data_IF_921716692162
#
_entry.id   IF_921716692162
#
_cell.length_a   1.000
_cell.length_b   1.000
_cell.length_c   1.000
_cell.angle_alpha   90.00
_cell.angle_beta   90.00
_cell.angle_gamma   90.00
#
_symmetry.space_group_name_H-M   'P 1'
#
loop_
_entity.id
_entity.type
_entity.pdbx_description
1 polymer ?
#
# COMPACT_ATOMS: atom_id res chain seq x y z
N UNK A 1 31.75 14.11 6.07
CA UNK A 1 30.89 13.73 6.79
C UNK A 1 30.35 11.77 6.51
N UNK A 2 30.12 11.31 7.00
CA UNK A 2 29.51 10.00 6.57
C UNK A 2 27.79 9.59 6.42
N UNK A 3 27.80 9.65 5.39
CA UNK A 3 26.27 10.11 5.38
C UNK A 3 26.04 8.12 5.65
N UNK A 4 24.46 8.20 6.79
CA UNK A 4 24.39 6.93 7.64
C UNK A 4 23.70 6.49 6.43
N UNK A 5 23.61 5.25 6.77
CA UNK A 5 22.75 3.99 6.01
C UNK A 5 21.71 3.26 7.12
N UNK A 6 20.64 3.38 6.88
CA UNK A 6 19.61 2.53 8.02
C UNK A 6 19.13 1.41 6.91
N UNK A 7 19.57 0.33 7.61
CA UNK A 7 19.44 -1.13 6.88
C UNK A 7 17.92 -1.50 7.17
N UNK A 8 17.35 -2.89 6.44
CA UNK A 8 16.07 -3.19 7.07
C UNK A 8 15.95 -3.55 8.91
N UNK A 9 16.64 -3.80 9.15
CA UNK A 9 16.63 -4.04 10.73
C UNK A 9 16.72 -3.14 11.49
N UNK A 10 17.61 -1.68 10.96
CA UNK A 10 17.31 -0.76 11.69
C UNK A 10 15.65 -0.15 11.34
N UNK A 11 15.07 0.26 10.07
CA UNK A 11 14.07 0.61 9.92
C UNK A 11 12.83 -0.33 10.64
N UNK A 12 12.86 -1.52 10.39
CA UNK A 12 11.72 -2.18 11.10
C UNK A 12 11.67 -2.29 12.58
N UNK A 13 12.90 -1.53 13.23
CA UNK A 13 13.13 -1.65 14.73
C UNK A 13 12.15 0.04 15.24
N UNK A 14 12.61 1.02 14.29
CA UNK A 14 12.45 2.51 14.73
C UNK A 14 10.74 2.11 14.50
N UNK A 15 10.16 1.73 13.16
CA UNK A 15 8.79 2.23 12.90
C UNK A 15 7.88 0.99 13.10
N UNK A 16 6.99 1.00 13.66
CA UNK A 16 6.13 -0.09 14.09
C UNK A 16 4.87 0.07 12.98
N UNK A 17 3.97 -0.38 12.71
CA UNK A 17 2.92 -0.36 11.31
C UNK A 17 1.65 0.83 12.13
N UNK A 18 1.81 0.93 13.42
CA UNK A 18 0.98 1.92 13.70
C UNK A 18 1.96 3.83 13.51
N UNK A 19 3.03 3.65 13.95
CA UNK A 19 3.96 4.66 13.78
C UNK A 19 3.95 5.11 12.24
N UNK A 20 3.94 4.26 11.27
CA UNK A 20 4.01 4.40 10.11
C UNK A 20 2.70 4.97 9.42
N UNK A 21 1.34 4.22 9.79
CA UNK A 21 -0.18 4.77 9.84
C UNK A 21 -0.23 6.30 9.90
N UNK A 22 0.33 6.61 11.39
CA UNK A 22 -0.34 7.90 11.99
C UNK A 22 0.65 8.44 11.64
N UNK A 23 1.92 8.39 10.52
CA UNK A 23 2.75 9.03 10.07
C UNK A 23 2.09 9.69 8.56
N UNK A 24 1.60 8.80 7.70
CA UNK A 24 1.16 9.28 6.61
C UNK A 24 -0.34 9.84 6.57
N UNK A 25 -1.34 9.35 7.79
CA UNK A 25 -2.38 9.94 8.36
C UNK A 25 -2.07 11.61 8.38
N UNK A 26 -1.37 11.64 9.50
CA UNK A 26 -0.70 13.26 9.91
C UNK A 26 -0.20 14.23 8.65
N UNK A 27 0.45 13.20 7.98
CA UNK A 27 0.80 14.31 6.53
C UNK A 27 -0.39 14.28 5.59
N UNK A 28 -0.99 13.86 5.22
CA UNK A 28 -2.43 14.11 4.74
C UNK A 28 -3.53 15.05 5.47
N UNK A 29 -3.60 14.83 6.95
CA UNK A 29 -4.19 16.03 7.62
C UNK A 29 -3.74 17.24 7.30
N UNK A 30 -2.30 17.43 7.40
CA UNK A 30 -1.30 18.25 7.09
C UNK A 30 -1.45 19.18 6.17
N UNK A 31 -1.57 18.44 5.00
CA UNK A 31 -1.90 19.34 3.93
C UNK A 31 -1.01 18.92 2.59
N UNK A 32 -0.15 17.75 3.06
CA UNK A 32 0.15 16.74 1.91
C UNK A 32 -0.48 16.30 0.75
N UNK A 33 -0.60 16.90 -0.59
CA UNK A 33 -1.08 16.71 -1.50
C UNK A 33 -0.67 15.55 -2.86
N UNK A 34 -1.37 14.42 -2.64
CA UNK A 34 -0.59 13.37 -3.69
C UNK A 34 -0.80 13.55 -4.97
N UNK A 35 -1.54 14.41 -5.49
CA UNK A 35 -1.52 15.22 -6.90
C UNK A 35 0.06 16.02 -7.44
N UNK A 36 0.20 16.22 -6.19
CA UNK A 36 1.66 17.22 -6.60
C UNK A 36 3.09 16.06 -6.75
N UNK A 37 2.80 14.79 -6.46
CA UNK A 37 4.00 13.97 -6.65
C UNK A 37 4.50 13.77 -7.88
N UNK A 38 5.51 13.89 -8.68
CA UNK A 38 5.88 13.73 -10.17
C UNK A 38 5.81 11.93 -10.36
N UNK A 39 5.13 11.98 -11.49
CA UNK A 39 5.28 10.58 -12.09
C UNK A 39 6.51 9.86 -12.30
N UNK A 40 6.66 8.39 -11.97
CA UNK A 40 7.29 7.50 -11.51
C UNK A 40 8.19 7.50 -13.04
N UNK A 41 9.48 7.30 -12.65
CA UNK A 41 10.32 7.50 -14.25
C UNK A 41 11.16 5.93 -14.66
N UNK A 42 11.04 5.14 -15.63
CA UNK A 42 11.80 4.11 -15.95
C UNK A 42 12.47 4.44 -17.10
N UNK A 43 13.69 3.87 -16.84
CA UNK A 43 15.08 3.37 -17.60
C UNK A 43 15.49 2.59 -17.56
N UNK A 44 15.49 1.85 -18.77
CA UNK A 44 15.70 0.72 -19.36
C UNK A 44 17.11 0.14 -18.94
N UNK A 45 18.12 -0.97 -18.84
CA UNK A 45 18.92 -1.34 -18.58
C UNK A 45 19.04 -3.08 -19.24
N UNK A 46 20.21 -3.22 -19.46
CA UNK A 46 20.71 -4.75 -20.06
C UNK A 46 19.96 -5.81 -19.24
N UNK A 47 20.42 -5.92 -17.92
CA UNK A 47 20.02 -6.79 -16.92
C UNK A 47 18.19 -6.77 -16.60
N UNK A 48 17.32 -5.54 -16.91
CA UNK A 48 16.48 -5.42 -16.25
C UNK A 48 16.21 -3.41 -16.89
N UNK A 49 15.64 -2.95 -15.35
CA UNK A 49 15.17 -1.22 -15.43
C UNK A 49 15.51 -0.41 -14.44
N UNK A 50 16.05 0.44 -14.10
CA UNK A 50 15.87 1.23 -12.80
C UNK A 50 14.37 2.00 -12.74
N UNK A 51 13.77 1.86 -11.62
CA UNK A 51 12.58 2.55 -11.14
C UNK A 51 12.79 3.62 -10.10
N UNK A 52 12.76 4.71 -10.49
CA UNK A 52 12.81 5.83 -10.05
C UNK A 52 12.00 6.56 -9.81
N UNK A 53 11.87 7.13 -8.46
CA UNK A 53 10.45 7.60 -7.45
C UNK A 53 11.17 8.90 -6.58
N UNK A 54 10.79 9.89 -7.08
CA UNK A 54 11.24 11.16 -6.62
C UNK A 54 10.22 11.68 -5.77
N UNK A 55 10.28 12.46 -4.89
CA UNK A 55 8.88 13.30 -3.93
C UNK A 55 9.67 14.22 -3.04
N UNK A 56 8.30 14.88 -2.56
CA UNK A 56 8.86 15.82 -1.71
C UNK A 56 8.33 15.98 -0.16
N UNK A 57 8.58 16.21 0.90
CA UNK A 57 7.12 16.56 1.70
C UNK A 57 7.46 17.90 2.07
N UNK A 58 6.87 18.22 3.89
CA UNK A 58 6.96 19.74 3.90
C UNK A 58 8.63 19.88 4.34
N UNK A 59 9.54 19.08 5.14
CA UNK A 59 10.67 18.88 5.32
C UNK A 59 11.58 18.53 4.73
N UNK A 60 11.19 17.30 3.70
CA UNK A 60 12.32 16.74 3.08
C UNK A 60 12.51 16.38 1.60
N UNK A 61 13.29 16.50 0.82
CA UNK A 61 13.11 15.65 -0.46
C UNK A 61 13.72 14.57 -0.21
N UNK A 62 13.94 13.83 -1.34
CA UNK A 62 14.38 12.27 -1.27
C UNK A 62 13.76 11.60 -2.70
N UNK A 63 14.38 10.34 -2.45
CA UNK A 63 14.17 9.23 -3.90
C UNK A 63 14.38 8.30 -3.76
N UNK A 64 13.39 7.12 -3.92
CA UNK A 64 13.80 5.73 -4.06
C UNK A 64 14.22 5.34 -5.72
N UNK A 65 15.43 4.85 -5.33
CA UNK A 65 16.19 3.88 -6.73
C UNK A 65 15.81 2.56 -6.62
N UNK A 66 15.10 2.50 -7.17
CA UNK A 66 14.95 1.08 -7.04
C UNK A 66 15.26 0.12 -8.62
N UNK A 67 15.57 -1.23 -8.63
CA UNK A 67 16.09 -1.62 -9.69
C UNK A 67 14.79 -3.16 -9.83
N UNK A 68 14.25 -3.14 -11.39
CA UNK A 68 13.74 -4.43 -11.41
C UNK A 68 14.58 -5.39 -12.60
N UNK A 69 14.92 -6.18 -11.90
CA UNK A 69 15.58 -7.30 -12.57
C UNK A 69 15.20 -8.96 -13.15
N UNK A 70 14.21 -9.33 -13.83
CA UNK A 70 13.20 -10.45 -14.19
C UNK A 70 14.51 -11.66 -14.14
N UNK A 71 15.27 -11.35 -14.10
CA UNK A 71 16.41 -12.97 -14.32
C UNK A 71 17.37 -13.33 -12.83
N UNK A 72 17.05 -12.88 -12.08
CA UNK A 72 17.48 -12.58 -10.47
C UNK A 72 17.26 -13.59 -9.80
N UNK A 73 15.66 -13.63 -9.92
CA UNK A 73 15.62 -15.06 -9.16
C UNK A 73 15.79 -16.64 -9.41
N UNK A 74 16.05 -16.88 -11.02
CA UNK A 74 16.99 -17.98 -11.11
C UNK A 74 18.45 -17.93 -10.92
N UNK A 75 19.24 -16.87 -10.45
CA UNK A 75 20.01 -16.91 -9.51
C UNK A 75 20.24 -16.69 -8.29
N UNK A 76 19.59 -16.60 -7.56
CA UNK A 76 19.10 -16.60 -5.79
C UNK A 76 19.05 -15.26 -5.75
N UNK A 77 18.73 -13.68 -6.75
CA UNK A 77 18.71 -13.18 -5.99
C UNK A 77 17.28 -12.15 -6.45
N UNK A 78 16.71 -11.12 -5.05
CA UNK A 78 15.47 -10.58 -5.35
C UNK A 78 14.94 -10.08 -6.98
N UNK A 79 13.92 -10.13 -7.47
CA UNK A 79 13.64 -9.94 -8.40
C UNK A 79 13.77 -7.81 -8.45
N UNK A 80 13.46 -7.59 -6.80
CA UNK A 80 13.11 -5.98 -6.89
C UNK A 80 14.25 -5.77 -5.96
N UNK A 81 14.92 -5.02 -6.20
CA UNK A 81 15.96 -3.98 -4.89
C UNK A 81 16.11 -2.69 -4.98
N UNK A 82 16.55 -2.13 -4.00
CA UNK A 82 16.49 -0.22 -4.33
C UNK A 82 16.87 0.34 -3.03
N UNK A 83 17.69 1.57 -2.89
CA UNK A 83 18.05 2.51 -2.16
C UNK A 83 16.83 3.61 -2.14
N UNK A 84 16.40 4.27 -0.86
CA UNK A 84 15.60 5.56 -0.50
C UNK A 84 17.33 6.51 -0.14
N UNK A 85 17.02 7.44 -0.83
CA UNK A 85 18.25 9.16 -0.19
C UNK A 85 17.07 10.13 0.29
N UNK A 86 17.41 10.18 1.39
CA UNK A 86 16.73 11.14 2.18
C UNK A 86 17.53 12.74 1.63
N UNK A 87 17.07 13.78 1.45
CA UNK A 87 17.64 14.95 1.83
C UNK A 87 16.79 15.92 2.49
N UNK A 88 17.44 17.37 2.71
CA UNK A 88 16.80 18.26 3.38
C UNK A 88 16.37 18.81 2.18
N UNK A 89 14.88 19.36 2.63
CA UNK A 89 14.17 20.12 1.62
C UNK A 89 14.87 21.29 1.34
N UNK A 90 15.58 22.28 1.73
CA UNK A 90 15.77 23.28 2.21
C UNK A 90 17.27 23.39 0.93
N UNK A 91 18.16 22.63 1.48
CA UNK A 91 19.51 22.40 1.11
C UNK A 91 19.99 21.42 0.30
N UNK A 92 19.20 20.30 -0.28
CA UNK A 92 19.45 19.34 -1.22
C UNK A 92 20.47 18.69 -0.54
N UNK A 93 20.97 18.82 1.08
CA UNK A 93 21.91 17.87 1.44
C UNK A 93 21.20 16.51 1.99
N UNK A 94 21.96 15.50 1.53
CA UNK A 94 22.00 14.05 2.20
C UNK A 94 21.91 14.18 3.25
N UNK A 95 20.76 13.30 3.83
CA UNK A 95 20.92 13.29 5.16
C UNK A 95 20.78 11.54 5.55
N UNK A 96 20.06 10.78 4.87
CA UNK A 96 20.78 9.40 5.25
C UNK A 96 20.09 8.50 3.75
N UNK A 97 20.69 7.33 3.73
CA UNK A 97 20.60 6.42 2.84
C UNK A 97 19.84 5.29 3.09
N UNK A 98 18.61 4.64 2.82
CA UNK A 98 17.68 3.52 3.43
C UNK A 98 17.66 2.25 2.89
N UNK A 99 17.89 1.41 3.23
CA UNK A 99 17.10 -0.24 2.54
C UNK A 99 15.65 0.34 2.18
N UNK A 100 15.78 0.51 0.60
CA UNK A 100 14.32 0.91 -0.43
C UNK A 100 13.39 -0.46 -0.36
N UNK A 101 13.96 -1.42 -0.20
CA UNK A 101 13.01 -2.96 -0.18
C UNK A 101 11.68 -2.87 1.15
N UNK A 102 12.74 -2.60 2.15
CA UNK A 102 12.10 -2.74 3.64
C UNK A 102 11.21 -1.54 3.90
N UNK A 103 11.81 -0.05 3.46
CA UNK A 103 10.82 0.78 3.23
C UNK A 103 9.39 0.67 2.56
N UNK A 104 9.61 -0.33 1.46
CA UNK A 104 8.45 -0.57 0.46
C UNK A 104 7.61 -1.27 1.36
N UNK A 105 8.46 -2.55 2.39
CA UNK A 105 7.22 -3.32 2.75
C UNK A 105 7.02 -2.42 4.36
N UNK A 106 6.90 -0.96 4.54
CA UNK A 106 6.67 -0.79 5.27
C UNK A 106 5.65 0.00 5.10
N UNK A 107 5.78 1.21 4.58
CA UNK A 107 5.02 1.49 4.13
C UNK A 107 3.60 1.40 3.14
N UNK A 108 3.74 0.32 1.97
CA UNK A 108 2.86 -0.33 1.51
C UNK A 108 1.29 -0.47 2.12
N UNK A 109 1.91 -1.73 3.92
CA UNK A 109 0.79 -1.98 4.37
C UNK A 109 -0.02 -0.69 5.10
N UNK A 110 1.01 0.40 5.66
CA UNK A 110 0.80 1.40 6.44
C UNK A 110 -0.21 2.41 5.35
N UNK A 111 -0.07 2.75 4.63
CA UNK A 111 -1.08 3.49 3.20
C UNK A 111 -1.90 2.41 3.39
N UNK A 112 -1.88 1.01 3.14
CA UNK A 112 -3.46 0.26 2.82
C UNK A 112 -4.30 0.47 4.12
N UNK A 113 -3.60 0.11 5.33
CA UNK A 113 -4.48 0.02 6.23
C UNK A 113 -5.14 1.24 7.21
N UNK A 114 -4.39 2.66 6.69
CA UNK A 114 -4.49 3.76 6.72
C UNK A 114 -6.18 3.59 6.23
N UNK A 115 -6.18 3.30 4.97
CA UNK A 115 -6.98 3.41 4.01
C UNK A 115 -8.18 2.43 4.84
N UNK A 116 -8.35 1.14 5.05
CA UNK A 116 -8.94 0.46 5.83
C UNK A 116 -9.64 0.52 7.22
N UNK A 117 -8.60 1.55 7.84
CA UNK A 117 -9.05 2.09 9.21
C UNK A 117 -10.31 3.36 9.00
N UNK A 118 -9.96 3.85 7.95
CA UNK A 118 -11.21 5.20 7.57
C UNK A 118 -12.16 4.40 6.41
N UNK A 119 -12.00 3.66 5.77
CA UNK A 119 -13.54 2.88 5.53
C UNK A 119 -14.23 2.16 6.13
N UNK A 120 -13.86 1.25 7.14
CA UNK A 120 -14.79 0.94 8.43
C UNK A 120 -14.75 1.70 9.41
N UNK A 121 -14.62 3.15 9.67
CA UNK A 121 -14.80 3.99 9.97
C UNK A 121 -16.40 4.50 9.48
N UNK A 122 -16.37 4.22 7.96
CA UNK A 122 -17.46 5.19 7.07
C UNK A 122 -18.66 4.28 7.69
N UNK A 123 -18.43 2.56 7.98
CA UNK A 123 -19.23 1.63 8.27
C UNK A 123 -19.66 1.84 9.20
N UNK A 124 -19.00 2.52 10.26
CA UNK A 124 -19.49 3.00 12.13
C UNK A 124 -18.62 1.75 12.86
N UNK A 125 -17.60 0.78 12.24
CA UNK A 125 -16.61 -0.47 12.58
C UNK A 125 -15.42 0.16 13.28
N UNK A 126 -15.17 -0.17 14.44
CA UNK A 126 -14.02 0.16 15.02
C UNK A 126 -12.67 -0.91 14.14
N UNK A 127 -13.39 -1.99 13.75
CA UNK A 127 -12.20 -3.01 13.83
C UNK A 127 -13.10 -4.04 12.47
N UNK A 128 -12.07 -4.79 12.10
CA UNK A 128 -12.55 -5.83 11.23
C UNK A 128 -12.94 -6.79 11.98
N UNK A 129 -14.20 -7.12 11.51
CA UNK A 129 -14.64 -8.79 11.88
C UNK A 129 -14.10 -9.95 11.79
N UNK A 130 -14.29 -10.20 10.24
CA UNK A 130 -13.09 -11.16 9.47
C UNK A 130 -12.22 -10.41 8.46
N UNK A 131 -11.17 -10.50 8.42
CA UNK A 131 -10.25 -10.25 7.01
C UNK A 131 -9.44 -11.28 6.15
N UNK A 132 -10.14 -11.54 4.88
CA UNK A 132 -9.90 -12.17 4.23
C UNK A 132 -8.78 -11.42 3.65
N UNK A 133 -7.59 -12.57 3.12
CA UNK A 133 -6.02 -12.16 2.82
C UNK A 133 -6.14 -13.09 1.33
N UNK A 134 -5.97 -12.59 0.54
CA UNK A 134 -5.88 -13.33 -0.91
C UNK A 134 -4.95 -12.87 -1.23
N UNK A 135 -3.61 -13.88 -0.99
CA UNK A 135 -2.21 -13.55 -1.35
C UNK A 135 -1.04 -14.38 0.04
N UNK A 136 -0.15 -14.93 -0.44
CA UNK A 136 0.48 -15.70 0.37
C UNK A 136 2.01 -15.09 0.40
N UNK A 137 2.47 -13.83 -0.25
CA UNK A 137 3.66 -13.11 0.07
C UNK A 137 3.97 -12.76 1.43
N UNK A 138 5.76 -11.82 1.49
CA UNK A 138 5.47 -11.19 2.45
C UNK A 138 4.86 -9.84 2.68
N UNK A 139 4.41 -9.24 1.21
CA UNK A 139 3.12 -8.07 1.71
C UNK A 139 2.26 -8.51 2.12
N UNK A 140 1.61 -9.83 1.54
CA UNK A 140 0.18 -10.07 2.06
C UNK A 140 0.35 -10.43 4.32
N UNK A 141 1.90 -10.67 4.35
CA UNK A 141 2.13 -11.00 6.17
C UNK A 141 2.14 -9.60 6.56
N UNK A 142 2.31 -8.38 6.04
CA UNK A 142 3.21 -6.99 6.55
C UNK A 142 1.36 -6.80 6.60
N UNK A 143 0.67 -6.86 5.73
CA UNK A 143 -0.46 -5.98 5.51
C UNK A 143 -1.65 -6.93 6.94
N UNK A 144 -1.34 -8.17 7.39
CA UNK A 144 -2.45 -9.06 7.98
C UNK A 144 -1.51 -8.38 9.48
N UNK A 145 -0.26 -7.39 9.63
CA UNK A 145 0.33 -7.20 11.05
C UNK A 145 -0.16 -5.77 10.89
N UNK A 146 -0.04 -5.27 10.27
CA UNK A 146 -0.40 -3.79 10.22
C UNK A 146 -1.62 -4.10 10.38
N UNK A 147 -2.65 -4.27 9.72
CA UNK A 147 -4.07 -4.43 9.72
C UNK A 147 -4.60 -4.76 11.40
N UNK A 148 -3.98 -5.90 11.93
CA UNK A 148 -3.98 -6.68 12.96
C UNK A 148 -3.59 -5.31 14.29
N UNK A 149 -2.39 -4.78 14.00
CA UNK A 149 -1.95 -3.23 15.27
C UNK A 149 -3.23 -2.38 14.76
N UNK A 150 -3.20 -1.88 14.12
CA UNK A 150 -4.06 -0.82 13.62
C UNK A 150 -5.74 -0.65 13.94
N UNK A 151 -6.34 -1.76 13.54
CA UNK A 151 -7.92 -2.00 13.12
C UNK A 151 -8.39 -2.99 14.10
N UNK A 152 -7.53 -3.96 14.54
CA UNK A 152 -7.54 -5.19 14.81
C UNK A 152 -8.84 -6.27 14.07
N UNK A 153 -8.33 -7.78 14.29
CA UNK A 153 -9.15 -8.58 13.39
C UNK A 153 -9.42 -9.46 14.51
N UNK A 154 -10.68 -9.77 13.91
CA UNK A 154 -11.30 -10.95 15.03
C UNK A 154 -10.77 -12.32 14.38
N UNK A 155 -11.10 -12.64 13.33
CA UNK A 155 -10.97 -13.90 12.40
C UNK A 155 -10.41 -13.63 11.05
N UNK A 156 -8.66 -14.10 10.70
CA UNK A 156 -8.35 -13.59 9.96
C UNK A 156 -8.30 -15.85 8.64
N UNK A 157 -9.07 -14.77 7.18
CA UNK A 157 -9.01 -15.81 6.54
C UNK A 157 -7.79 -15.56 5.46
N UNK A 158 -7.19 -16.86 5.07
CA UNK A 158 -5.65 -17.10 4.28
C UNK A 158 -6.40 -17.50 3.25
N UNK A 159 -5.97 -16.98 2.02
CA UNK A 159 -6.04 -17.55 0.37
C UNK A 159 -5.26 -17.21 -0.05
N UNK A 160 -5.02 -18.50 -0.71
CA UNK A 160 -3.27 -18.37 -1.84
C UNK A 160 -3.83 -19.90 -2.98
N UNK A 161 -2.88 -19.40 -4.10
CA UNK A 161 -2.94 -20.40 -4.81
C UNK A 161 -2.57 -21.36 -5.05
N UNK A 162 -1.44 -21.27 -3.80
CA UNK A 162 -0.70 -22.85 -3.67
C UNK A 162 -1.30 -22.62 -2.10
N UNK A 163 -2.03 -23.84 -2.02
CA UNK A 163 -2.21 -24.48 -0.48
C UNK A 163 -0.93 -24.34 0.50
N UNK A 164 0.10 -24.54 0.03
CA UNK A 164 1.05 -24.65 1.36
C UNK A 164 1.19 -23.31 1.72
N UNK A 165 1.48 -22.56 1.16
CA UNK A 165 1.82 -21.00 1.17
C UNK A 165 0.66 -20.12 1.92
N UNK A 166 -0.50 -20.79 1.54
CA UNK A 166 -1.85 -20.51 2.56
C UNK A 166 -1.93 -20.81 4.10
N UNK A 167 -1.56 -22.66 3.85
CA UNK A 167 -1.44 -23.20 5.61
C UNK A 167 0.21 -22.51 6.01
N UNK A 168 1.15 -22.29 5.44
CA UNK A 168 2.39 -21.76 6.50
C UNK A 168 1.72 -20.16 6.97
N UNK A 169 1.09 -19.28 6.25
CA UNK A 169 0.59 -18.07 6.38
C UNK A 169 -0.15 -18.07 7.89
N UNK A 170 -1.49 -18.95 7.23
CA UNK A 170 -2.10 -19.09 8.68
C UNK A 170 -1.91 -19.95 10.15
N UNK A 171 -1.07 -20.83 9.48
CA UNK A 171 -0.14 -21.60 10.79
C UNK A 171 0.51 -20.42 11.80
N UNK A 172 1.13 -19.60 11.18
CA UNK A 172 2.32 -18.50 11.56
C UNK A 172 1.26 -17.18 12.37
N UNK A 173 -0.11 -17.21 11.64
CA UNK A 173 -0.90 -16.20 12.49
C UNK A 173 -1.42 -16.78 14.14
N UNK A 174 -2.16 -18.03 13.64
CA UNK A 174 -2.31 -18.76 14.58
C UNK A 174 -1.88 -18.54 15.87
N UNK A 175 -0.27 -18.99 15.26
CA UNK A 175 0.92 -19.24 16.44
C UNK A 175 1.03 -17.92 17.47
N UNK A 176 1.10 -17.16 16.37
CA UNK A 176 0.70 -15.49 17.35
C UNK A 176 -0.66 -15.28 18.30
N UNK A 177 -1.15 -16.07 18.19
CA UNK A 177 -3.03 -16.24 19.41
C UNK A 177 -3.87 -15.69 17.92
N UNK A 178 -4.12 -15.38 16.74
CA UNK A 178 -5.01 -14.93 15.91
C UNK A 178 -5.88 -16.12 15.48
N UNK A 179 -7.29 -15.94 15.15
CA UNK A 179 -7.70 -16.90 14.73
C UNK A 179 -7.84 -16.67 13.45
N UNK A 180 -7.00 -18.04 13.14
CA UNK A 180 -6.43 -17.51 11.57
C UNK A 180 -6.98 -18.63 11.11
N UNK A 181 -7.28 -19.06 9.72
CA UNK A 181 -7.78 -20.28 8.62
C UNK A 181 -7.31 -20.58 7.42
N UNK A 182 -7.15 -21.49 7.05
CA UNK A 182 -7.50 -21.16 5.41
C UNK A 182 -8.17 -21.15 4.86
N UNK A 183 -9.01 -20.64 4.13
CA UNK A 183 -10.04 -20.09 2.95
C UNK A 183 -9.79 -20.80 2.09
N UNK A 184 -11.00 -20.52 1.27
CA UNK A 184 -11.59 -20.67 -0.17
C UNK A 184 -11.88 -19.53 -0.66
N UNK A 185 -11.88 -19.11 -2.45
CA UNK A 185 -11.90 -17.78 -2.79
C UNK A 185 -13.77 -17.38 -2.71
N UNK A 186 -15.03 -18.74 -2.55
CA UNK A 186 -15.91 -18.03 -1.82
C UNK A 186 -16.03 -17.93 -0.09
N UNK A 187 -14.93 -17.91 -0.04
CA UNK A 187 -14.94 -17.86 1.37
C UNK A 187 -15.12 -16.02 1.82
N UNK A 188 -14.87 -15.29 0.82
CA UNK A 188 -14.54 -14.43 1.10
C UNK A 188 -16.09 -13.15 0.80
N UNK A 189 -17.07 -14.24 0.63
CA UNK A 189 -18.10 -13.66 1.12
C UNK A 189 -18.43 -13.55 2.38
N UNK A 190 -18.80 -12.68 2.97
CA UNK A 190 -19.84 -12.23 4.27
C UNK A 190 -18.50 -11.57 5.14
N UNK A 191 -17.08 -11.62 4.65
CA UNK A 191 -15.83 -11.08 4.88
C UNK A 191 -16.02 -9.61 5.17
N UNK A 192 -15.70 -8.59 6.48
CA UNK A 192 -15.50 -7.42 6.14
C UNK A 192 -14.69 -6.68 5.89
N UNK A 193 -13.57 -6.84 5.34
CA UNK A 193 -12.58 -6.64 4.78
C UNK A 193 -11.87 -8.00 3.93
N UNK A 194 -11.31 -7.69 2.78
CA UNK A 194 -11.00 -8.51 1.48
C UNK A 194 -10.06 -7.52 0.71
N UNK A 195 -8.74 -8.39 1.56
CA UNK A 195 -7.34 -7.78 0.58
C UNK A 195 -7.10 -8.38 0.05
N UNK A 196 -6.26 -7.83 -1.28
CA UNK A 196 -5.73 -8.45 -2.39
C UNK A 196 -4.15 -7.91 -2.29
N UNK A 197 -3.02 -8.96 -2.14
CA UNK A 197 -2.36 -8.57 -2.19
C UNK A 197 -1.09 -9.97 -3.13
N UNK A 198 -1.56 -9.96 -4.25
CA UNK A 198 -0.75 -10.87 -5.25
C UNK A 198 -0.38 -9.85 -6.31
N UNK A 199 0.19 -10.88 -7.39
CA UNK A 199 0.93 -10.32 -8.46
C UNK A 199 0.13 -10.43 -9.57
N UNK A 200 -1.44 -10.51 -10.02
CA UNK A 200 -2.08 -11.51 -10.89
C UNK A 200 -2.53 -10.28 -11.83
N UNK A 201 -2.37 -11.34 -13.15
CA UNK A 201 -2.27 -10.58 -14.25
C UNK A 201 -4.24 -10.59 -14.71
N UNK A 202 -4.95 -10.92 -13.51
CA UNK A 202 -6.13 -10.94 -13.94
C UNK A 202 -7.51 -10.90 -12.57
N UNK A 203 -8.61 -10.90 -12.51
CA UNK A 203 -9.57 -10.74 -11.38
C UNK A 203 -8.97 -12.03 -10.30
N UNK A 204 -8.76 -12.00 -8.84
CA UNK A 204 -7.98 -12.69 -8.42
C UNK A 204 -9.53 -13.94 -7.89
N UNK A 205 -10.70 -12.98 -7.86
CA UNK A 205 -11.98 -13.26 -7.00
C UNK A 205 -13.31 -12.81 -8.25
N UNK A 206 -14.02 -13.67 -7.79
CA UNK A 206 -15.55 -12.89 -8.48
C UNK A 206 -16.04 -11.73 -7.49
N UNK A 207 -16.25 -10.92 -8.41
CA UNK A 207 -16.79 -9.31 -7.49
C UNK A 207 -17.92 -8.81 -7.21
N UNK A 208 -18.62 -10.60 -7.33
CA UNK A 208 -20.06 -10.11 -6.44
C UNK A 208 -20.31 -10.73 -5.62
N UNK A 209 -19.45 -11.48 -4.83
CA UNK A 209 -19.08 -12.26 -3.42
C UNK A 209 -18.48 -11.25 -2.67
N UNK A 210 -18.14 -10.03 -3.09
CA UNK A 210 -18.23 -8.79 -2.29
C UNK A 210 -19.51 -8.05 -2.29
N UNK A 211 -19.72 -8.20 -0.79
CA UNK A 211 -21.35 -7.87 0.11
C UNK A 211 -21.03 -6.14 -0.15
N UNK A 212 -22.37 -5.45 0.17
CA UNK A 212 -23.01 -3.82 0.09
C UNK A 212 -21.59 -3.61 0.81
N UNK A 213 -21.78 -3.83 2.23
CA UNK A 213 -20.93 -3.39 3.36
C UNK A 213 -19.53 -3.78 3.31
N UNK A 214 -18.90 -4.83 2.33
CA UNK A 214 -17.17 -5.15 2.31
C UNK A 214 -16.64 -3.73 1.85
N UNK A 215 -15.46 -3.69 3.05
CA UNK A 215 -14.26 -2.56 2.42
C UNK A 215 -13.36 -4.23 1.84
N UNK A 216 -12.96 -3.30 0.56
CA UNK A 216 -12.43 -4.49 -0.19
C UNK A 216 -10.61 -3.51 -0.30
N UNK A 217 -9.55 -3.98 -0.70
CA UNK A 217 -8.48 -3.22 -0.99
C UNK A 217 -7.31 -4.15 -1.70
N UNK A 218 -6.79 -3.14 -2.47
CA UNK A 218 -6.26 -4.12 -3.76
C UNK A 218 -4.66 -2.94 -3.57
N UNK A 219 -3.69 -4.56 -3.82
CA UNK A 219 -2.19 -3.38 -3.57
C UNK A 219 -1.65 -3.82 -5.14
N UNK A 220 -1.82 -5.07 -5.73
CA UNK A 220 -1.14 -5.41 -6.86
C UNK A 220 -0.96 -4.72 -8.22
N UNK A 221 -1.66 -4.22 -8.43
CA UNK A 221 -2.42 -3.40 -9.53
C UNK A 221 -1.45 -2.42 -10.12
N UNK A 222 -0.02 -2.49 -10.27
CA UNK A 222 0.77 -1.37 -10.59
C UNK A 222 1.35 -1.46 -11.93
N UNK A 223 0.06 -1.30 -12.57
CA UNK A 223 0.45 -1.29 -14.38
C UNK A 223 -0.42 -1.80 -14.95
N UNK A 224 -0.85 -1.51 -16.32
CA UNK A 224 -1.98 -2.17 -16.93
C UNK A 224 -2.31 -3.33 -16.77
N UNK A 225 -0.99 -4.22 -17.18
CA UNK A 225 -0.90 -5.60 -17.18
C UNK A 225 -1.20 -6.32 -15.93
N UNK A 226 -1.21 -5.59 -14.78
CA UNK A 226 -1.61 -6.19 -14.05
C UNK A 226 -3.27 -5.95 -12.98
N UNK A 227 -3.77 -6.72 -12.32
CA UNK A 227 -5.31 -6.52 -11.99
C UNK A 227 -5.60 -7.47 -10.91
N UNK A 228 -6.58 -7.15 -9.92
CA UNK A 228 -7.07 -8.03 -8.52
C UNK A 228 -8.40 -8.16 -9.11
N UNK A 229 -8.32 -6.87 -8.75
CA UNK A 229 -10.15 -6.17 -8.92
C UNK A 229 -10.83 -7.04 -10.33
N UNK A 230 -11.89 -7.81 -10.25
CA UNK A 230 -12.94 -7.81 -11.16
C UNK A 230 -13.59 -6.27 -11.54
N UNK A 231 -13.68 -6.09 -12.91
CA UNK A 231 -13.99 -4.69 -13.44
C UNK A 231 -15.79 -4.41 -13.05
N UNK A 232 -16.48 -5.60 -12.85
CA UNK A 232 -18.04 -5.40 -12.32
C UNK A 232 -18.07 -4.97 -11.45
N UNK A 233 -17.22 -5.23 -9.97
CA UNK A 233 -16.68 -4.70 -8.58
C UNK A 233 -16.04 -3.02 -8.50
N UNK A 234 -15.31 -3.23 -9.60
CA UNK A 234 -15.11 -1.20 -9.63
C UNK A 234 -15.91 -0.43 -9.92
N UNK A 235 -16.57 -0.89 -11.14
CA UNK A 235 -18.13 -0.20 -11.49
C UNK A 235 -18.81 0.00 -10.62
N UNK A 236 -19.45 -0.81 -9.27
CA UNK A 236 -20.48 -0.79 -8.53
C UNK A 236 -19.78 -0.32 -6.99
N UNK A 237 -18.15 -0.37 -6.76
CA UNK A 237 -17.59 0.24 -5.48
C UNK A 237 -17.93 1.47 -5.61
N UNK A 238 -17.59 2.14 -4.18
CA UNK A 238 -17.57 3.61 -4.06
C UNK A 238 -15.78 3.56 -3.83
N UNK A 239 -14.86 3.96 -4.87
CA UNK A 239 -13.49 4.04 -5.30
C UNK A 239 -12.77 4.84 -4.21
N UNK A 240 -12.03 4.96 -3.97
CA UNK A 240 -10.99 5.48 -2.91
C UNK A 240 -9.49 5.02 -3.70
N UNK A 241 -8.94 6.01 -4.36
CA UNK A 241 -7.10 6.10 -4.52
C UNK A 241 -6.29 6.55 -4.20
N UNK A 242 -4.79 6.66 -3.94
CA UNK A 242 -3.87 7.17 -3.47
C UNK A 242 -3.90 8.49 -4.03
N UNK A 243 -4.16 8.78 -5.35
CA UNK A 243 -3.69 9.81 -6.31
C UNK A 243 -4.74 9.35 -7.57
N UNK A 244 -5.51 10.55 -7.89
CA UNK A 244 -6.39 10.12 -9.47
C UNK A 244 -5.38 10.26 -10.71
N UNK A 245 -4.26 11.32 -10.70
CA UNK A 245 -3.69 11.10 -11.58
C UNK A 245 -2.60 9.89 -11.74
N UNK A 246 -2.53 9.42 -11.00
CA UNK A 246 -1.71 7.83 -10.61
C UNK A 246 -2.26 6.90 -11.43
N UNK A 247 -3.54 6.93 -10.33
CA UNK A 247 -4.43 5.55 -10.79
C UNK A 247 -5.06 5.48 -12.06
N UNK A 248 -5.52 6.49 -12.60
CA UNK A 248 -6.10 6.45 -14.45
C UNK A 248 -4.71 6.34 -14.95
N UNK A 249 -3.45 6.54 -14.75
CA UNK A 249 -2.28 5.93 -15.43
C UNK A 249 -1.72 4.45 -15.02
N UNK A 250 -1.84 4.86 -13.97
CA UNK A 250 -1.65 2.83 -14.01
C UNK A 250 -2.17 1.58 -12.93
N UNK A 251 -3.57 2.19 -12.77
CA UNK A 251 -4.74 1.00 -11.88
C UNK A 251 -4.84 0.49 -13.16
N UNK A 252 -4.59 -0.68 -13.09
CA UNK A 252 -5.16 -2.24 -13.80
C UNK A 252 -6.22 -2.65 -13.29
N UNK A 253 -6.74 -2.30 -11.83
CA UNK A 253 -8.04 -3.27 -11.45
C UNK A 253 -9.06 -1.61 -11.85
N UNK A 254 -8.73 -0.64 -12.09
CA UNK A 254 -9.93 0.78 -12.58
C UNK A 254 -9.90 0.95 -14.51
N UNK A 255 -8.66 0.88 -14.78
CA UNK A 255 -8.95 1.17 -16.18
C UNK A 255 -9.27 0.25 -17.17
N UNK A 256 -9.68 -1.21 -16.70
CA UNK A 256 -11.06 -1.69 -17.92
C UNK A 256 -12.35 -1.65 -17.51
N UNK A 257 -12.32 -1.02 -15.95
CA UNK A 257 -13.93 -1.06 -15.49
C UNK A 257 -14.39 -0.01 -16.14
N UNK A 258 -13.53 1.27 -16.31
CA UNK A 258 -14.48 2.48 -16.97
C UNK A 258 -13.87 3.09 -17.30
N UNK A 259 -13.45 4.23 -18.91
CA UNK A 259 -12.55 5.04 -19.45
C UNK A 259 -12.14 5.96 -18.32
N UNK A 260 -11.06 6.63 -18.53
CA UNK A 260 -10.60 8.13 -18.07
C UNK A 260 -12.10 8.44 -17.80
N UNK A 261 -12.61 9.57 -18.93
CA UNK A 261 -13.41 10.22 -18.84
C UNK A 261 -14.56 9.75 -17.73
N UNK A 262 -15.22 8.33 -17.67
CA UNK A 262 -15.88 8.14 -17.20
C UNK A 262 -15.46 8.28 -15.53
N UNK A 263 -14.54 8.36 -15.63
CA UNK A 263 -14.13 8.01 -13.67
C UNK A 263 -13.93 9.92 -13.38
N UNK A 264 -13.59 10.60 -14.80
CA UNK A 264 -13.42 11.85 -13.95
C UNK A 264 -14.82 12.61 -13.62
N UNK A 265 -15.67 12.04 -14.57
CA UNK A 265 -17.20 12.44 -14.27
C UNK A 265 -18.07 11.84 -12.83
N UNK A 266 -17.44 10.27 -12.25
CA UNK A 266 -18.01 10.12 -11.22
C UNK A 266 -17.29 10.65 -10.30
N UNK A 267 -16.58 11.12 -10.50
CA UNK A 267 -15.65 11.36 -9.42
C UNK A 267 -14.85 10.34 -8.54
N UNK A 268 -13.56 9.95 -8.59
CA UNK A 268 -12.41 9.34 -7.65
C UNK A 268 -12.19 9.97 -6.65
N UNK A 269 -12.40 9.54 -5.49
CA UNK A 269 -12.42 9.67 -3.94
C UNK A 269 -10.54 9.57 -3.94
N UNK A 270 -10.06 10.33 -3.33
CA UNK A 270 -8.38 10.30 -2.77
C UNK A 270 -8.51 10.09 -1.52
N UNK A 271 -6.96 9.30 -1.19
CA UNK A 271 -7.26 9.19 0.37
C UNK A 271 -6.74 9.76 1.36
N UNK A 272 -6.17 11.53 0.62
CA UNK A 272 -6.73 12.85 1.34
C UNK A 272 -8.11 13.26 1.48
N UNK A 273 -8.98 13.11 0.67
CA UNK A 273 -10.28 13.31 0.79
C UNK A 273 -11.21 12.12 1.94
N UNK A 274 -10.70 11.11 1.98
CA UNK A 274 -10.91 9.79 3.42
C UNK A 274 -10.29 10.82 4.28
N UNK A 275 -9.39 11.01 4.54
CA UNK A 275 -8.50 11.43 5.74
C UNK A 275 -9.29 12.85 6.10
N UNK A 276 -9.12 13.78 5.45
CA UNK A 276 -10.15 14.59 5.69
C UNK A 276 -11.41 14.77 6.01
N UNK A 277 -12.33 13.73 6.06
CA UNK A 277 -13.64 13.32 5.96
C UNK A 277 -14.28 14.15 4.78
N UNK A 278 -14.21 14.06 3.45
CA UNK A 278 -14.82 15.10 2.60
C UNK A 278 -15.66 13.62 1.37
N UNK A 279 -14.98 12.71 1.99
CA UNK A 279 -15.67 11.37 0.84
C UNK A 279 -16.94 10.62 1.39
N UNK A 280 -17.95 10.73 0.95
CA UNK A 280 -19.35 10.18 1.34
C UNK A 280 -19.98 9.80 0.33
N UNK A 281 -19.64 8.07 1.06
CA UNK A 281 -19.89 6.75 -0.02
C UNK A 281 -21.50 6.92 -0.24
N UNK A 282 -22.13 6.44 -1.22
CA UNK A 282 -23.37 6.15 -1.52
C UNK A 282 -23.38 5.24 -0.75
N UNK A 283 -24.86 4.46 -0.14
CA UNK A 283 -24.85 3.38 0.63
C UNK A 283 -25.37 2.21 0.44
N UNK A 284 -24.81 1.17 0.53
CA UNK A 284 -25.16 -0.26 0.12
C UNK A 284 -23.99 -0.15 -1.17
N UNK A 285 -23.12 -0.19 -1.27
CA UNK A 285 -22.43 -0.37 -2.07
C UNK A 285 -21.18 -0.44 -1.53
N UNK A 286 -20.32 -1.58 -1.93
CA UNK A 286 -18.81 -1.85 -1.41
C UNK A 286 -17.77 -0.35 -1.61
N UNK A 287 -16.88 -0.79 -0.56
CA UNK A 287 -15.77 0.36 -0.74
C UNK A 287 -14.90 -0.27 -1.41
N UNK A 288 -14.16 0.49 -2.33
CA UNK A 288 -12.79 -0.45 -2.97
C UNK A 288 -11.81 1.02 -2.97
N UNK A 289 -10.47 0.31 -2.09
CA UNK A 289 -9.25 1.25 -1.97
C UNK A 289 -8.49 0.25 -3.26
N UNK A 290 -7.85 1.03 -4.02
CA UNK A 290 -6.31 0.49 -5.00
C UNK A 290 -5.40 1.48 -4.84
N UNK A 291 -4.23 0.69 -4.46
CA UNK A 291 -2.99 1.38 -4.60
C UNK A 291 -2.08 1.19 -5.91
N UNK A 292 -1.67 2.27 -6.05
CA UNK A 292 -0.71 1.42 -7.40
C UNK A 292 0.30 2.00 -6.42
N UNK A 293 1.14 2.24 -5.72
CA UNK A 293 2.19 3.05 -5.09
C UNK A 293 2.34 4.43 -5.15
N UNK A 294 2.79 5.41 -4.45
CA UNK A 294 3.36 6.42 -4.83
C UNK A 294 4.45 6.96 -3.82
N UNK A 295 5.04 7.65 -4.53
CA UNK A 295 6.53 8.63 -4.10
C UNK A 295 6.22 9.24 -2.61
N UNK A 296 4.78 9.84 -2.13
CA UNK A 296 4.73 10.68 -1.17
C UNK A 296 4.63 9.70 0.27
N UNK A 297 4.22 8.76 -0.36
CA UNK A 297 4.78 7.25 0.73
C UNK A 297 5.99 7.01 1.82
N UNK A 298 6.49 6.85 0.55
CA UNK A 298 8.24 7.00 0.75
C UNK A 298 8.69 7.49 1.72
N UNK A 299 8.58 9.17 1.29
CA UNK A 299 9.06 10.13 2.03
C UNK A 299 8.30 10.60 3.27
N UNK A 300 7.59 10.18 3.58
CA UNK A 300 6.75 10.93 4.86
C UNK A 300 7.19 9.41 5.95
N UNK A 301 7.36 7.96 5.22
CA UNK A 301 8.01 7.05 6.43
C UNK A 301 9.15 7.40 6.29
N UNK A 302 9.93 7.13 5.44
CA UNK A 302 11.58 8.16 5.46
C UNK A 302 11.90 8.54 6.52
N UNK A 303 11.59 9.94 6.05
CA UNK A 303 11.23 11.11 7.29
C UNK A 303 10.78 10.62 8.43
N UNK A 304 9.97 10.21 8.67
CA UNK A 304 9.41 9.23 10.38
C UNK A 304 10.56 8.38 11.27
N UNK A 305 10.69 7.74 10.07
CA UNK A 305 12.07 6.38 10.56
C UNK A 305 13.46 7.98 10.72
N UNK A 306 14.37 8.73 9.76
CA UNK A 306 14.82 9.51 10.59
C UNK A 306 14.80 10.03 11.36
N UNK A 307 13.74 10.61 12.00
CA UNK A 307 13.40 11.61 13.11
C UNK A 307 13.40 10.95 14.27
N UNK A 308 13.27 9.15 14.16
CA UNK A 308 12.83 8.54 15.22
C UNK A 308 14.15 8.30 15.48
N UNK A 309 14.88 8.08 14.30
CA UNK A 309 16.66 7.87 15.19
C UNK A 309 16.75 8.62 16.02
N UNK A 310 16.93 10.33 15.99
CA UNK A 310 17.28 11.28 16.50
C UNK A 310 17.70 12.56 15.44
N UNK A 311 17.49 12.06 14.13
CA UNK A 311 17.50 13.22 13.19
C UNK A 311 17.05 14.30 13.42
N UNK A 312 17.22 15.62 12.63
CA UNK A 312 16.68 16.62 12.41
C UNK A 312 17.17 17.23 11.63
N UNK A 313 15.77 17.96 10.02
CA UNK A 313 16.43 18.90 9.30
C UNK A 313 17.42 19.65 9.27
N UNK A 314 18.15 20.31 8.71
CA UNK A 314 19.24 21.31 8.62
C UNK A 314 18.49 22.64 9.34
N UNK A 315 18.72 23.18 10.23
CA UNK A 315 18.04 24.18 10.69
C UNK A 315 18.56 25.97 9.51
N UNK A 316 17.56 26.29 8.64
CA UNK A 316 18.00 27.42 8.08
C UNK A 316 17.96 28.59 8.19
N UNK A 317 19.18 28.89 8.96
CA UNK A 317 20.08 29.91 9.05
C UNK A 317 19.45 31.42 8.11
#
# INVERSE_FOLDING_TARGET
>A
MTLPYLDAAELASLLSPARAVAALEEALAGGLDPELDPPRLFSPLEAGEFLLMPAQSATYAGIKVATVAPGNPAQGHPKIQGTYLLLDKATLTPLAAMDGAELTLIRTPAVTTLAIKHLLGLRGAASAGTLAVIGTSLQADRHIEAVLEVCGIKDLVVIGRRPEGARALAAKWAERGVAARVGTLDGVAGADVILCATSSAVPVFDGDLAGPDAVVAAIGSHGLDAREIDPSLARRAEVVVEGRASALREAGDLIPARTAQEWEQRGLATLADLVLGSFAPAPGRPLLYTGVGMAWEDIVVAGCAYETRGGSGIPVH
#
